data_IF_028852801402
#
_entry.id   IF_028852801402
#
_cell.length_a   1.000
_cell.length_b   1.000
_cell.length_c   1.000
_cell.angle_alpha   90.00
_cell.angle_beta   90.00
_cell.angle_gamma   90.00
#
_symmetry.space_group_name_H-M   'P 1'
#
loop_
_entity.id
_entity.type
_entity.pdbx_description
1 polymer ?
#
# COMPACT_ATOMS: atom_id res chain seq x y z
N UNK A 1 -0.77 -4.08 21.07
CA UNK A 1 -0.10 -4.50 19.49
C UNK A 1 0.57 -5.97 19.97
N UNK A 2 0.31 -6.85 19.16
CA UNK A 2 0.70 -8.44 19.20
C UNK A 2 1.89 -8.58 18.25
N UNK A 3 2.56 -9.53 18.68
CA UNK A 3 3.50 -9.97 17.58
C UNK A 3 3.60 -11.35 17.57
N UNK A 4 4.11 -11.63 16.53
CA UNK A 4 4.03 -13.06 15.51
C UNK A 4 5.63 -13.28 16.22
N UNK A 5 5.26 -14.60 17.20
CA UNK A 5 6.62 -15.66 17.69
C UNK A 5 7.30 -16.33 16.39
N UNK A 6 6.47 -16.40 15.12
CA UNK A 6 7.17 -16.92 14.35
C UNK A 6 8.00 -15.69 13.47
N UNK A 7 7.51 -15.18 12.84
CA UNK A 7 8.34 -14.40 12.27
C UNK A 7 8.57 -12.59 12.98
N UNK A 8 8.44 -12.43 13.97
CA UNK A 8 8.79 -11.15 15.00
C UNK A 8 7.85 -9.66 14.15
N UNK A 9 7.01 -9.78 13.10
CA UNK A 9 6.39 -8.76 12.79
C UNK A 9 5.35 -8.54 13.87
N UNK A 10 4.90 -7.19 13.75
CA UNK A 10 3.95 -6.29 15.02
C UNK A 10 2.32 -6.36 14.17
N UNK A 11 1.33 -6.72 14.74
CA UNK A 11 -0.09 -6.21 14.32
C UNK A 11 -0.54 -5.67 15.17
N UNK A 12 -1.68 -5.02 14.81
CA UNK A 12 -3.27 -4.83 15.53
C UNK A 12 -3.59 -5.48 16.60
N UNK A 13 -4.00 -6.41 15.60
CA UNK A 13 -5.17 -7.70 16.45
C UNK A 13 -3.85 -8.90 16.66
N UNK A 14 -4.62 -9.54 17.95
CA UNK A 14 -3.97 -10.63 18.58
C UNK A 14 -4.38 -11.99 17.17
N UNK A 15 -3.63 -12.87 16.97
CA UNK A 15 -3.85 -13.96 16.19
C UNK A 15 -3.82 -13.75 14.76
N UNK A 16 -3.80 -12.68 14.31
CA UNK A 16 -3.96 -11.76 12.93
C UNK A 16 -3.94 -12.84 11.84
N UNK A 17 -4.45 -13.18 11.21
CA UNK A 17 -4.10 -14.24 10.08
C UNK A 17 -3.16 -13.54 9.08
N UNK A 18 -2.53 -14.08 9.02
CA UNK A 18 -0.69 -13.73 8.01
C UNK A 18 0.32 -14.68 7.36
N UNK A 19 0.83 -14.75 6.15
CA UNK A 19 1.71 -15.31 5.90
C UNK A 19 3.01 -15.01 6.72
N UNK A 20 3.77 -15.96 7.33
CA UNK A 20 4.93 -16.23 8.17
C UNK A 20 6.48 -16.04 6.99
N UNK A 21 7.42 -15.37 7.01
CA UNK A 21 8.01 -15.19 6.28
C UNK A 21 9.33 -14.30 6.37
N UNK A 22 10.88 -14.54 6.12
CA UNK A 22 11.45 -13.38 6.07
C UNK A 22 11.35 -12.82 5.02
N UNK A 23 10.98 -11.38 4.52
CA UNK A 23 10.85 -11.03 3.22
C UNK A 23 11.25 -9.36 3.24
N UNK A 24 12.48 -9.26 2.55
CA UNK A 24 13.05 -7.77 2.37
C UNK A 24 12.57 -6.96 1.66
N UNK A 25 12.50 -5.37 1.57
CA UNK A 25 12.18 -4.80 0.50
C UNK A 25 13.46 -4.85 -0.64
N UNK A 26 14.96 -4.98 -0.38
CA UNK A 26 16.18 -5.04 -1.12
C UNK A 26 15.48 -6.76 -1.80
N UNK A 27 14.96 -8.02 -1.51
CA UNK A 27 14.72 -9.06 -2.21
C UNK A 27 13.59 -8.79 -3.01
N UNK A 28 12.51 -7.50 -2.79
CA UNK A 28 11.75 -7.49 -4.18
C UNK A 28 12.25 -6.31 -4.77
N UNK A 29 13.21 -5.59 -4.79
CA UNK A 29 13.98 -4.60 -5.58
C UNK A 29 14.90 -5.44 -6.38
N UNK A 30 15.18 -6.80 -6.12
CA UNK A 30 16.05 -7.51 -6.64
C UNK A 30 16.47 -7.95 -8.14
N UNK A 31 17.01 -7.57 -8.83
CA UNK A 31 17.41 -7.63 -10.52
C UNK A 31 16.46 -6.86 -11.31
N UNK A 32 15.80 -5.85 -10.72
CA UNK A 32 14.63 -4.47 -11.09
C UNK A 32 15.96 -3.64 -11.74
N UNK A 33 14.96 -3.03 -12.70
CA UNK A 33 15.96 -1.61 -13.43
C UNK A 33 15.65 -0.56 -12.93
N UNK A 34 17.28 0.08 -12.99
CA UNK A 34 16.87 1.49 -12.06
C UNK A 34 15.78 2.25 -12.21
N UNK A 35 15.23 2.41 -13.25
CA UNK A 35 13.76 3.57 -13.35
C UNK A 35 12.71 2.41 -12.90
N UNK A 36 12.59 1.32 -12.33
CA UNK A 36 11.58 0.42 -11.51
C UNK A 36 11.76 0.93 -10.87
N UNK A 37 13.22 0.89 -9.68
CA UNK A 37 13.45 0.78 -8.35
C UNK A 37 13.42 2.32 -8.16
N UNK A 38 13.52 3.59 -8.94
CA UNK A 38 13.51 5.21 -8.77
C UNK A 38 11.95 5.36 -8.85
N UNK A 39 11.07 4.81 -9.94
CA UNK A 39 9.91 4.78 -9.33
C UNK A 39 9.21 4.53 -7.93
N UNK A 40 9.94 3.02 -7.34
CA UNK A 40 9.52 2.73 -6.10
C UNK A 40 9.86 3.75 -5.11
N UNK A 41 11.24 3.87 -5.11
CA UNK A 41 11.66 4.87 -3.87
C UNK A 41 11.12 6.30 -4.13
N UNK A 42 10.86 6.88 -5.20
CA UNK A 42 10.05 8.17 -5.63
C UNK A 42 8.57 8.00 -5.12
N UNK A 43 7.83 6.47 -5.03
CA UNK A 43 6.47 7.05 -4.43
C UNK A 43 6.28 6.64 -2.54
N UNK A 44 7.86 5.71 -2.11
CA UNK A 44 7.78 5.85 -0.81
C UNK A 44 8.37 7.00 -0.13
N UNK A 45 9.07 8.22 -1.00
CA UNK A 45 9.16 9.55 -0.48
C UNK A 45 8.23 10.40 -0.29
N UNK A 46 6.87 10.36 -1.39
CA UNK A 46 5.59 10.78 -1.40
C UNK A 46 4.81 10.77 -0.36
N UNK A 47 4.90 9.26 -0.06
CA UNK A 47 3.95 8.89 0.79
C UNK A 47 4.47 9.06 2.23
N UNK A 48 5.98 9.22 2.65
CA UNK A 48 6.67 9.81 3.50
C UNK A 48 6.16 11.47 4.26
N UNK A 49 5.91 12.19 2.83
CA UNK A 49 5.31 13.50 3.14
C UNK A 49 3.94 13.54 3.57
N UNK A 50 3.21 12.68 3.60
CA UNK A 50 2.03 12.67 4.00
C UNK A 50 2.28 12.46 5.39
N UNK A 51 3.31 10.80 5.79
CA UNK A 51 3.40 10.63 7.54
C UNK A 51 3.89 9.43 7.56
N UNK A 52 3.92 9.08 8.97
CA UNK A 52 4.88 7.59 9.26
C UNK A 52 4.21 6.67 8.82
N UNK A 53 4.81 5.83 8.45
CA UNK A 53 4.27 4.62 8.07
C UNK A 53 5.31 2.94 8.00
N UNK A 54 4.83 1.74 8.57
CA UNK A 54 5.74 0.83 8.34
C UNK A 54 6.08 0.55 6.68
N UNK A 55 6.75 -0.19 6.00
CA UNK A 55 6.86 -0.91 5.20
C UNK A 55 6.89 -2.23 5.78
N UNK A 56 5.58 -3.44 5.21
CA UNK A 56 5.42 -4.65 5.56
C UNK A 56 5.42 -5.77 4.04
N UNK A 57 7.02 -6.02 3.96
CA UNK A 57 6.95 -6.94 2.76
C UNK A 57 6.01 -8.15 3.03
N UNK A 58 5.91 -8.48 2.11
CA UNK A 58 5.44 -10.29 2.20
C UNK A 58 6.00 -10.44 0.65
N UNK A 59 6.02 -12.06 0.30
CA UNK A 59 6.18 -13.04 -0.40
C UNK A 59 5.70 -12.24 -1.64
N UNK A 60 4.96 -11.87 -1.80
CA UNK A 60 4.34 -11.29 -3.75
C UNK A 60 4.01 -9.58 -3.78
N UNK A 61 4.67 -8.71 -2.29
CA UNK A 61 4.41 -7.27 -2.46
C UNK A 61 5.13 -6.58 -1.24
N UNK A 62 5.30 -5.20 -1.59
CA UNK A 62 5.50 -4.10 0.03
C UNK A 62 4.56 -3.61 0.51
N UNK A 63 4.05 -4.00 1.51
CA UNK A 63 2.44 -3.38 2.12
C UNK A 63 2.86 -2.13 2.55
N UNK A 64 2.32 -1.10 2.64
CA UNK A 64 2.29 -0.04 3.44
C UNK A 64 1.46 0.06 4.94
N UNK A 65 1.94 0.13 6.27
CA UNK A 65 1.39 -0.43 6.98
C UNK A 65 1.33 0.94 8.27
N UNK A 66 -0.44 1.63 8.67
CA UNK A 66 -0.13 2.33 9.75
C UNK A 66 -0.72 1.10 10.80
N UNK A 67 -1.88 1.58 11.29
CA UNK A 67 -2.90 0.89 12.21
C UNK A 67 -3.10 -0.46 11.38
N UNK A 68 -3.39 -0.51 10.03
CA UNK A 68 -4.34 -1.81 9.47
C UNK A 68 -3.02 -0.71 7.82
N UNK A 69 -3.02 -2.08 7.01
CA UNK A 69 -2.33 -1.89 5.43
C UNK A 69 -3.55 -1.22 4.67
N UNK A 70 -3.12 -0.10 4.19
CA UNK A 70 -3.91 0.83 3.28
C UNK A 70 -3.39 1.03 1.90
N UNK A 71 -1.86 0.29 1.60
CA UNK A 71 -1.60 0.32 0.07
C UNK A 71 -0.49 -0.80 0.28
N UNK A 72 -0.60 -0.83 -1.58
CA UNK A 72 0.95 -1.78 -1.60
C UNK A 72 1.32 -1.50 -2.87
N UNK A 73 2.68 -2.26 -3.25
CA UNK A 73 2.92 -2.04 -4.30
C UNK A 73 3.26 -3.60 -4.37
N UNK A 74 2.57 -4.44 -5.41
CA UNK A 74 2.17 -5.39 -5.75
C UNK A 74 2.98 -5.92 -6.69
N UNK A 75 3.47 -5.50 -7.73
CA UNK A 75 4.70 -5.46 -8.66
C UNK A 75 5.50 -4.39 -8.81
N UNK A 76 6.98 -4.65 -9.55
CA UNK A 76 7.75 -3.81 -10.04
C UNK A 76 8.33 -4.52 -11.33
N UNK A 77 7.39 -3.51 -12.56
CA UNK A 77 7.64 -4.64 -14.01
C UNK A 77 9.08 -3.70 -14.61
N UNK A 78 9.34 -3.47 -15.73
CA UNK A 78 10.44 -3.48 -16.37
C UNK A 78 10.72 -1.85 -16.40
N UNK A 79 9.58 -0.95 -16.65
CA UNK A 79 9.51 0.57 -16.65
C UNK A 79 8.18 0.92 -15.94
N UNK A 80 7.58 -0.02 -14.95
CA UNK A 80 6.35 0.92 -14.58
C UNK A 80 6.42 -0.14 -12.27
N UNK A 81 5.69 0.58 -11.90
CA UNK A 81 5.40 -0.08 -10.53
C UNK A 81 4.07 -0.45 -10.80
N UNK A 82 3.41 -1.43 -10.28
CA UNK A 82 1.67 -1.79 -9.81
C UNK A 82 1.36 -1.41 -8.68
N UNK A 83 1.04 -0.81 -8.14
CA UNK A 83 0.28 -0.41 -6.84
C UNK A 83 -1.59 -0.70 -6.83
N UNK A 84 -2.08 -0.72 -5.13
CA UNK A 84 -3.26 -0.76 -5.34
C UNK A 84 -3.26 0.31 -4.18
N UNK A 85 -4.55 0.85 -3.82
CA UNK A 85 -5.12 2.03 -2.70
C UNK A 85 -6.66 0.73 -1.81
N UNK A 86 -6.54 0.94 -0.45
CA UNK A 86 -7.41 0.07 0.33
C UNK A 86 -8.38 1.66 0.68
N UNK A 87 -9.71 1.38 0.11
CA UNK A 87 -10.59 2.42 0.10
C UNK A 87 -11.83 2.06 0.68
N UNK A 88 -12.03 2.89 1.21
CA UNK A 88 -14.57 2.25 1.78
C UNK A 88 -15.15 2.71 0.88
N UNK A 89 -14.76 2.84 -0.27
CA UNK A 89 -15.91 3.23 -1.66
C UNK A 89 -15.38 2.76 -2.34
N UNK A 90 -15.70 2.89 -3.79
CA UNK A 90 -15.64 2.83 -5.17
C UNK A 90 -15.29 4.33 -5.50
N UNK A 91 -14.48 4.58 -6.23
CA UNK A 91 -13.79 5.88 -6.56
C UNK A 91 -13.59 5.33 -8.39
N UNK A 92 -14.57 5.43 -8.63
CA UNK A 92 -14.89 5.21 -10.61
C UNK A 92 -14.37 6.51 -11.27
N UNK A 93 -13.85 7.70 -10.87
CA UNK A 93 -13.73 8.84 -10.85
C UNK A 93 -12.07 8.82 -12.35
N UNK A 94 -11.95 9.67 -13.06
CA UNK A 94 -11.02 9.88 -14.65
C UNK A 94 -9.63 9.56 -13.65
N UNK A 95 -9.16 8.76 -12.22
CA UNK A 95 -7.79 8.12 -12.18
C UNK A 95 -8.00 7.19 -12.97
N UNK A 96 -6.54 6.84 -13.70
CA UNK A 96 -5.89 5.30 -14.32
C UNK A 96 -6.48 4.23 -13.59
N UNK A 97 -7.19 3.93 -13.07
CA UNK A 97 -7.80 2.87 -12.01
C UNK A 97 -7.93 1.81 -13.43
N UNK A 98 -7.10 0.47 -13.23
CA UNK A 98 -7.62 -0.37 -14.32
C UNK A 98 -8.17 -1.64 -13.61
N UNK A 99 -8.32 -1.46 -12.47
CA UNK A 99 -9.34 -2.57 -11.61
C UNK A 99 -9.35 -1.87 -9.79
N UNK A 100 -10.86 -2.39 -9.68
CA UNK A 100 -11.29 -1.92 -8.57
C UNK A 100 -11.97 -3.50 -8.05
N UNK A 101 -11.69 -4.23 -6.47
CA UNK A 101 -12.02 -5.48 -6.24
C UNK A 101 -12.83 -4.86 -5.02
N UNK A 102 -14.05 -5.08 -4.84
CA UNK A 102 -14.30 -5.35 -3.07
C UNK A 102 -14.10 -6.54 -2.39
N UNK A 103 -13.67 -6.11 -1.08
CA UNK A 103 -13.43 -7.09 -0.25
C UNK A 103 -14.40 -6.82 1.06
N UNK A 104 -15.13 -7.55 1.27
CA UNK A 104 -15.92 -8.13 2.12
C UNK A 104 -16.69 -7.13 2.59
N UNK A 105 -17.55 -6.20 1.76
CA UNK A 105 -18.44 -5.44 1.51
C UNK A 105 -17.76 -3.89 2.42
N UNK A 106 -16.96 -3.83 3.19
CA UNK A 106 -16.27 -2.46 3.71
C UNK A 106 -15.28 -1.76 2.95
N UNK A 107 -14.18 -2.66 1.95
CA UNK A 107 -12.56 -1.95 1.60
C UNK A 107 -12.84 -2.39 0.02
N UNK A 108 -12.15 -1.40 -0.75
CA UNK A 108 -12.27 -1.14 -1.80
C UNK A 108 -10.88 -1.12 -2.78
N UNK A 109 -10.01 -2.19 -3.27
CA UNK A 109 -8.94 -1.89 -3.94
C UNK A 109 -8.48 -1.46 -5.31
N UNK A 110 -8.22 -0.50 -5.36
CA UNK A 110 -7.86 0.54 -6.45
C UNK A 110 -6.64 0.49 -6.92
N UNK A 111 -6.57 -0.72 -8.22
CA UNK A 111 -5.25 -1.05 -8.57
C UNK A 111 -4.85 0.16 -9.81
N UNK A 112 -3.52 0.96 -9.47
CA UNK A 112 -2.97 1.71 -11.11
C UNK A 112 -1.75 1.15 -11.18
N UNK A 113 -1.26 1.38 -12.04
CA UNK A 113 0.24 1.37 -12.44
C UNK A 113 0.88 3.15 -12.70
N UNK A 114 2.00 3.20 -12.02
CA UNK A 114 2.92 4.45 -12.50
C UNK A 114 4.34 3.85 -13.30
N UNK A 115 4.11 4.61 -14.49
CA UNK A 115 4.87 4.33 -15.54
C UNK A 115 6.11 5.32 -15.15
N UNK A 116 5.56 6.76 -14.86
CA UNK A 116 6.75 8.08 -14.58
C UNK A 116 6.20 8.49 -13.20
N UNK A 117 6.89 9.73 -12.68
CA UNK A 117 6.69 10.47 -11.93
C UNK A 117 5.36 11.20 -11.74
N UNK A 118 5.28 11.52 -13.25
CA UNK A 118 4.30 12.47 -13.62
C UNK A 118 2.76 12.18 -13.11
N UNK A 119 2.78 10.06 -13.01
CA UNK A 119 1.52 10.06 -12.78
C UNK A 119 0.99 9.89 -11.37
N UNK A 120 1.82 10.44 -10.31
CA UNK A 120 1.81 11.09 -8.90
C UNK A 120 1.41 12.64 -9.27
N UNK A 121 0.49 12.22 -9.53
CA UNK A 121 -0.28 13.92 -10.17
C UNK A 121 -1.01 14.42 -8.85
N UNK A 122 -1.76 15.29 -8.95
CA UNK A 122 -2.72 15.89 -7.56
C UNK A 122 -3.31 15.10 -6.96
N UNK A 123 -4.19 14.08 -8.09
CA UNK A 123 -5.63 13.46 -7.87
C UNK A 123 -5.17 12.32 -7.35
N UNK A 124 -4.09 11.54 -7.94
CA UNK A 124 -3.43 10.62 -7.15
C UNK A 124 -2.68 10.94 -5.73
N UNK A 125 -2.37 12.02 -5.62
CA UNK A 125 -2.58 12.38 -3.97
C UNK A 125 -3.29 12.43 -3.20
N UNK A 126 -4.19 13.33 -3.73
CA UNK A 126 -5.44 13.17 -2.91
C UNK A 126 -5.86 11.98 -2.51
N UNK A 127 -5.90 10.75 -3.47
CA UNK A 127 -6.19 9.33 -3.09
C UNK A 127 -4.77 8.41 -2.41
N UNK A 128 -3.82 9.12 -2.02
CA UNK A 128 -2.81 9.02 -0.84
C UNK A 128 -2.93 9.04 0.58
N UNK A 129 -3.52 10.43 0.61
CA UNK A 129 -4.15 11.21 1.70
C UNK A 129 -5.04 10.42 2.17
N UNK A 130 -6.18 10.18 1.39
CA UNK A 130 -7.44 9.22 1.56
C UNK A 130 -7.22 7.83 2.27
N UNK A 131 -5.85 7.33 1.33
CA UNK A 131 -5.93 5.64 1.59
C UNK A 131 -5.20 6.07 3.12
N UNK A 132 -4.26 6.69 3.20
CA UNK A 132 -3.06 7.33 4.44
C UNK A 132 -4.60 7.37 5.62
N UNK A 133 -5.28 8.50 5.92
CA UNK A 133 -6.09 8.22 6.59
C UNK A 133 -6.95 6.96 6.88
N UNK A 134 -7.34 6.52 6.20
CA UNK A 134 -8.16 4.85 6.02
C UNK A 134 -7.42 4.21 7.02
N UNK A 135 -6.00 4.37 6.62
CA UNK A 135 -5.07 3.44 7.66
C UNK A 135 -5.00 3.65 8.85
N UNK A 136 -5.18 5.28 9.39
CA UNK A 136 -5.12 5.51 10.57
C UNK A 136 -6.77 5.23 11.15
N UNK A 137 -7.42 4.63 10.55
CA UNK A 137 -8.38 4.00 10.74
C UNK A 137 -9.63 5.43 11.35
N UNK A 138 -9.29 6.53 10.52
CA UNK A 138 -9.90 8.05 10.90
C UNK A 138 -11.48 7.74 10.32
N UNK A 139 -11.63 6.80 9.66
CA UNK A 139 -13.29 6.50 8.82
C UNK A 139 -13.82 6.00 9.85
N UNK A 140 -13.10 5.49 10.27
CA UNK A 140 -14.28 5.01 11.92
C UNK A 140 -14.85 5.95 13.02
N UNK A 141 -15.86 6.60 12.80
CA UNK A 141 -16.62 7.29 13.74
C UNK A 141 -16.99 6.06 14.89
N UNK A 142 -16.44 6.65 15.92
CA UNK A 142 -16.66 5.98 17.63
C UNK A 142 -18.15 6.15 17.66
N UNK A 143 -18.34 5.20 17.93
CA UNK A 143 -20.06 4.58 18.49
C UNK A 143 -19.69 5.74 20.08
N UNK A 144 -19.81 6.89 20.08
CA UNK A 144 -20.12 7.73 21.40
C UNK A 144 -21.49 6.64 21.99
#
# INVERSE_FOLDING_TARGET
MWTCPKCGHKFFNKNQSHSCGDFTVDDFLKNKTENSIDLFNYFICEYKKIGDFELHPVKTRVALLTKMRFCSINKIGKDFIDIHFVLTQPYNGNLLFYRIDNLADRFFVHHIKIYKREDINAQVKKVMNLAYNIGNREHIKSKK
#
